data_IF_477243051355
#
_entry.id   IF_477243051355
#
_cell.length_a   1.000
_cell.length_b   1.000
_cell.length_c   1.000
_cell.angle_alpha   90.00
_cell.angle_beta   90.00
_cell.angle_gamma   90.00
#
_symmetry.space_group_name_H-M   'P 1'
#
loop_
_entity.id
_entity.type
_entity.pdbx_description
1 polymer ?
#
# COMPACT_ATOMS: atom_id res chain seq x y z
N UNK A 1 8.33 0.99 -12.30
CA UNK A 1 8.18 2.24 -10.62
C UNK A 1 7.95 1.03 -9.84
N UNK A 2 8.66 0.91 -8.36
CA UNK A 2 8.71 -0.04 -7.69
C UNK A 2 7.47 0.38 -6.54
N UNK A 3 6.79 -0.90 -6.55
CA UNK A 3 5.39 -0.35 -5.86
C UNK A 3 5.65 -1.47 -4.68
N UNK A 4 5.22 -0.47 -3.22
CA UNK A 4 4.82 -1.35 -1.98
C UNK A 4 4.11 -2.38 -2.09
N UNK A 5 4.10 -3.48 -1.87
CA UNK A 5 3.38 -4.50 -1.69
C UNK A 5 2.43 -4.29 -0.71
N UNK A 6 1.30 -4.61 -1.07
CA UNK A 6 -0.12 -4.58 -0.27
C UNK A 6 -1.10 -5.91 0.36
N UNK A 7 -0.02 -7.10 -0.17
CA UNK A 7 0.00 -8.64 0.16
C UNK A 7 1.52 -9.04 0.32
N UNK A 8 1.55 -9.45 0.92
CA UNK A 8 2.44 -10.46 1.60
C UNK A 8 2.42 -11.89 2.03
N UNK A 9 3.09 -12.89 1.25
CA UNK A 9 2.95 -14.32 1.86
C UNK A 9 4.10 -14.90 2.16
N UNK A 10 4.38 -15.87 3.09
CA UNK A 10 5.56 -16.35 3.67
C UNK A 10 5.03 -17.81 3.39
N UNK A 11 5.98 -18.79 2.50
CA UNK A 11 6.18 -20.03 2.23
C UNK A 11 7.19 -21.16 3.07
N UNK A 12 7.07 -21.62 3.83
CA UNK A 12 7.79 -22.83 3.59
C UNK A 12 7.58 -24.57 3.61
N UNK A 13 8.80 -25.19 2.72
CA UNK A 13 8.61 -26.33 2.47
C UNK A 13 8.06 -27.35 3.82
N UNK A 14 7.17 -27.98 3.52
CA UNK A 14 6.99 -29.45 4.59
C UNK A 14 6.65 -30.55 3.96
N UNK A 15 8.02 -31.28 3.57
CA UNK A 15 8.50 -32.55 3.36
C UNK A 15 8.21 -32.38 1.27
N UNK A 16 6.61 -32.78 0.60
CA UNK A 16 6.42 -32.49 -0.60
C UNK A 16 5.00 -31.69 -1.04
N UNK A 17 5.06 -31.15 0.31
CA UNK A 17 3.88 -29.76 0.35
C UNK A 17 4.66 -28.38 1.14
N UNK A 18 3.87 -27.55 0.96
CA UNK A 18 4.31 -25.99 1.47
C UNK A 18 3.32 -25.57 2.81
N UNK A 19 3.89 -25.18 3.84
CA UNK A 19 3.19 -24.37 4.23
C UNK A 19 2.92 -22.78 4.19
N UNK A 20 1.94 -21.98 4.16
CA UNK A 20 1.93 -20.38 3.89
C UNK A 20 1.24 -20.00 4.86
N UNK A 21 1.17 -18.37 5.46
CA UNK A 21 1.00 -17.56 5.68
C UNK A 21 0.81 -16.13 5.44
N UNK A 22 -0.33 -14.66 5.73
CA UNK A 22 -0.30 -14.06 5.44
C UNK A 22 0.45 -13.16 5.98
N UNK A 23 1.42 -12.58 6.02
CA UNK A 23 2.63 -11.64 6.53
C UNK A 23 2.31 -10.63 6.73
N UNK A 24 1.88 -10.27 5.67
CA UNK A 24 1.59 -8.54 5.06
C UNK A 24 0.46 -8.69 4.79
N UNK A 25 -0.88 -7.68 5.26
CA UNK A 25 -2.15 -7.37 4.12
C UNK A 25 -2.19 -5.66 4.62
N UNK A 26 -2.54 -4.64 3.60
CA UNK A 26 -2.78 -3.69 3.74
C UNK A 26 -4.13 -3.30 3.76
N UNK A 27 -4.70 -3.02 5.25
CA UNK A 27 -6.00 -3.06 4.85
C UNK A 27 -6.53 -2.43 4.91
N UNK A 28 -6.33 -0.60 4.97
CA UNK A 28 -6.87 0.51 3.95
C UNK A 28 -7.04 0.29 2.71
N UNK A 29 -6.58 -0.50 1.68
CA UNK A 29 -6.67 -1.20 0.36
C UNK A 29 -7.57 -2.65 0.37
N UNK A 30 -6.89 -3.00 0.98
CA UNK A 30 -7.63 -4.95 1.15
C UNK A 30 -8.41 -5.18 2.08
N UNK A 31 -9.41 -4.21 2.00
CA UNK A 31 -10.05 -4.22 3.72
C UNK A 31 -10.79 -5.37 3.93
N UNK A 32 -10.42 -5.32 4.98
CA UNK A 32 -11.48 -6.83 5.90
C UNK A 32 -12.68 -6.99 5.55
N UNK A 33 -13.30 -8.19 4.89
CA UNK A 33 -14.32 -8.81 5.04
C UNK A 33 -15.42 -7.96 3.42
N UNK A 34 -14.82 -7.28 3.02
CA UNK A 34 -15.24 -6.08 2.06
C UNK A 34 -14.20 -6.53 0.94
N UNK A 35 -13.44 -6.24 0.32
CA UNK A 35 -12.48 -6.53 -0.83
C UNK A 35 -12.82 -7.75 -1.23
N UNK A 36 -12.63 -7.33 -2.64
CA UNK A 36 -12.91 -8.62 -3.68
C UNK A 36 -12.36 -8.37 -5.14
N UNK A 37 -12.10 -8.97 -5.43
CA UNK A 37 -10.99 -8.98 -6.79
C UNK A 37 -12.04 -10.26 -7.76
N UNK A 38 -12.67 -9.76 -8.63
CA UNK A 38 -13.13 -10.94 -9.39
C UNK A 38 -11.97 -11.68 -10.59
N UNK A 39 -11.59 -11.11 -11.19
CA UNK A 39 -10.59 -11.03 -11.78
C UNK A 39 -9.69 -12.01 -11.55
N UNK A 40 -8.67 -11.68 -10.76
CA UNK A 40 -7.60 -12.75 -10.07
C UNK A 40 -8.18 -13.27 -8.77
N UNK A 41 -9.68 -13.19 -8.80
CA UNK A 41 -10.59 -14.20 -7.47
C UNK A 41 -9.32 -14.89 -6.30
N UNK A 42 -9.90 -12.79 -6.01
CA UNK A 42 -9.36 -12.78 -4.74
C UNK A 42 -9.85 -12.38 -3.94
N UNK A 43 -10.10 -12.32 -2.43
CA UNK A 43 -11.23 -12.06 -1.59
C UNK A 43 -11.05 -12.04 -0.30
N UNK A 44 -11.63 -11.22 0.09
CA UNK A 44 -11.44 -10.98 1.87
C UNK A 44 -12.43 -11.37 3.03
N UNK A 45 -12.72 -12.65 3.31
CA UNK A 45 -13.68 -13.19 3.44
C UNK A 45 -14.11 -13.48 5.04
N UNK A 46 -13.40 -14.51 5.50
CA UNK A 46 -13.59 -14.68 6.64
C UNK A 46 -11.95 -14.85 7.72
N UNK A 47 -11.16 -16.33 6.67
CA UNK A 47 -9.55 -16.56 7.33
C UNK A 47 -9.25 -16.46 5.90
N UNK A 48 -7.28 -16.90 5.78
CA UNK A 48 -6.71 -16.83 4.37
C UNK A 48 -6.73 -18.60 4.45
N UNK A 49 -7.20 -18.94 3.15
CA UNK A 49 -7.34 -20.44 2.50
C UNK A 49 -7.25 -19.73 1.25
N UNK A 50 -7.17 -21.11 0.22
CA UNK A 50 -6.87 -21.21 -1.48
C UNK A 50 -7.77 -21.99 -1.44
N UNK A 51 -9.09 -21.97 -2.49
CA UNK A 51 -9.90 -22.86 -2.68
C UNK A 51 -9.87 -23.42 -4.30
N UNK A 52 -8.72 -24.22 -4.50
CA UNK A 52 -8.37 -24.97 -5.50
C UNK A 52 -9.04 -24.97 -6.50
N UNK A 53 -10.53 -25.44 -6.01
CA UNK A 53 -11.50 -26.00 -7.39
C UNK A 53 -11.97 -24.42 -8.12
N UNK A 54 -11.89 -23.43 -7.69
CA UNK A 54 -12.34 -22.44 -8.25
C UNK A 54 -11.34 -20.97 -8.46
N UNK A 55 -10.28 -21.75 -8.06
CA UNK A 55 -8.46 -20.99 -8.30
C UNK A 55 -8.89 -19.90 -7.06
N UNK A 56 -9.15 -19.86 -6.11
CA UNK A 56 -9.65 -18.73 -5.27
C UNK A 56 -9.02 -18.49 -3.85
N UNK A 57 -8.24 -17.39 -3.96
CA UNK A 57 -7.24 -16.84 -2.79
C UNK A 57 -8.19 -16.18 -2.24
N UNK A 58 -8.45 -16.50 -0.51
CA UNK A 58 -9.19 -16.01 0.42
C UNK A 58 -8.38 -15.23 1.37
N UNK A 59 -8.21 -14.20 1.45
CA UNK A 59 -7.12 -13.44 2.27
C UNK A 59 -7.87 -12.76 4.19
N UNK A 60 -7.14 -11.77 4.39
CA UNK A 60 -7.87 -12.50 5.80
C UNK A 60 -8.78 -10.96 6.06
N UNK A 61 -9.94 -11.80 6.70
CA UNK A 61 -11.30 -11.18 6.44
C UNK A 61 -11.53 -11.20 7.94
N UNK A 62 -12.97 -11.43 8.48
CA UNK A 62 -13.67 -11.19 9.31
C UNK A 62 -13.24 -11.65 10.27
N UNK A 63 -12.43 -12.96 10.82
CA UNK A 63 -11.91 -13.69 11.43
C UNK A 63 -10.13 -13.48 11.99
N UNK A 64 -10.19 -12.54 12.97
CA UNK A 64 -9.21 -12.45 13.20
C UNK A 64 -8.22 -13.26 13.99
N UNK A 65 -8.94 -14.28 15.40
CA UNK A 65 -8.19 -15.42 15.28
C UNK A 65 -7.74 -16.57 14.48
N UNK A 66 -7.98 -16.31 12.95
CA UNK A 66 -7.23 -16.83 12.11
C UNK A 66 -6.15 -16.66 11.20
N UNK A 67 -5.71 -15.53 11.85
CA UNK A 67 -5.20 -14.69 11.19
C UNK A 67 -3.32 -14.82 10.89
N UNK A 68 -3.06 -15.78 12.01
CA UNK A 68 -1.94 -16.69 12.69
C UNK A 68 -2.07 -17.92 11.93
N UNK A 69 -3.19 -18.52 11.21
CA UNK A 69 -3.20 -20.40 10.90
C UNK A 69 -2.13 -19.94 9.91
N UNK A 70 -1.49 -21.27 10.21
CA UNK A 70 -0.73 -21.64 8.94
C UNK A 70 -1.47 -22.81 7.83
N UNK A 71 -1.79 -22.48 6.67
CA UNK A 71 -2.79 -22.91 5.63
C UNK A 71 -1.36 -24.07 5.07
N UNK A 72 -1.89 -25.23 4.31
CA UNK A 72 -0.99 -25.79 3.78
C UNK A 72 -1.40 -25.84 2.01
N UNK A 73 -0.32 -25.63 1.15
CA UNK A 73 -0.77 -26.33 -0.45
C UNK A 73 -0.06 -27.15 -0.69
N UNK A 74 -0.27 -27.82 -2.03
CA UNK A 74 0.52 -28.20 -3.07
C UNK A 74 1.69 -27.44 -3.68
N UNK A 75 2.67 -27.96 -4.34
CA UNK A 75 3.62 -27.03 -5.54
C UNK A 75 3.02 -26.03 -6.43
N UNK A 76 1.74 -26.78 -7.27
CA UNK A 76 0.76 -26.22 -8.09
C UNK A 76 0.37 -25.35 -7.09
N UNK A 77 -0.67 -25.22 -6.43
CA UNK A 77 -1.30 -24.35 -5.71
C UNK A 77 -0.63 -22.72 -5.20
N UNK A 78 0.67 -23.50 -4.78
CA UNK A 78 1.76 -22.56 -4.46
C UNK A 78 2.04 -21.35 -5.25
N UNK A 79 2.39 -22.34 -6.83
CA UNK A 79 2.42 -20.95 -8.16
C UNK A 79 1.44 -20.13 -8.18
N UNK A 80 0.18 -20.73 -8.26
CA UNK A 80 -1.12 -20.15 -8.41
C UNK A 80 -1.20 -19.21 -7.06
N UNK A 81 -0.80 -19.21 -5.74
CA UNK A 81 -1.01 -18.06 -4.93
C UNK A 81 -0.02 -16.79 -5.70
N UNK A 82 1.67 -17.38 -6.02
CA UNK A 82 2.41 -16.70 -6.08
C UNK A 82 1.98 -15.46 -7.22
N UNK A 83 1.54 -16.45 -8.13
CA UNK A 83 0.95 -15.42 -9.21
C UNK A 83 0.20 -14.59 -9.02
N UNK A 84 -1.16 -14.82 -8.13
CA UNK A 84 -2.52 -14.09 -7.58
C UNK A 84 -1.69 -13.08 -6.39
N UNK A 85 -0.92 -13.31 -5.74
CA UNK A 85 -0.54 -12.08 -4.66
C UNK A 85 0.68 -11.04 -6.08
N UNK A 86 1.21 -11.66 -6.82
CA UNK A 86 1.97 -10.57 -7.78
C UNK A 86 1.08 -9.47 -8.58
N UNK A 87 0.28 -10.40 -8.65
CA UNK A 87 -0.86 -9.77 -9.69
C UNK A 87 -1.85 -8.49 -8.96
N UNK A 88 -2.10 -9.15 -7.65
CA UNK A 88 -2.73 -8.05 -6.58
C UNK A 88 -1.63 -6.70 -6.43
N UNK A 89 -0.21 -6.98 -6.34
CA UNK A 89 0.69 -5.97 -5.59
C UNK A 89 0.85 -5.31 -6.99
N UNK A 90 0.76 -5.68 -7.97
CA UNK A 90 1.07 -4.96 -9.36
C UNK A 90 -0.44 -4.36 -9.53
N UNK A 91 -1.69 -4.73 -9.42
CA UNK A 91 -3.14 -3.80 -9.72
C UNK A 91 -3.45 -2.55 -7.99
N UNK A 92 -2.66 -3.13 -7.04
CA UNK A 92 -3.39 -2.27 -5.98
C UNK A 92 -2.04 -1.71 -4.66
N UNK A 93 -1.04 -2.02 -5.37
CA UNK A 93 0.67 -2.09 -4.33
C UNK A 93 0.31 -0.23 -5.13
N UNK A 94 1.38 -0.05 -3.93
CA UNK A 94 1.14 1.62 -3.58
C UNK A 94 2.37 2.20 -4.43
N UNK A 95 2.06 3.06 -5.19
CA UNK A 95 3.80 3.62 -5.96
C UNK A 95 4.56 3.99 -4.57
N UNK A 96 5.69 3.28 -4.66
CA UNK A 96 6.96 3.39 -4.05
C UNK A 96 6.95 5.43 -3.89
N UNK A 97 6.94 6.42 -3.22
CA UNK A 97 7.21 7.42 -3.31
C UNK A 97 8.53 7.59 -2.85
N UNK A 98 9.12 8.17 -3.46
CA UNK A 98 10.38 8.37 -3.54
C UNK A 98 10.79 8.98 -1.99
N UNK A 99 12.03 8.44 -1.33
CA UNK A 99 12.88 8.96 -0.17
C UNK A 99 13.86 9.31 -0.08
N UNK A 100 14.64 10.45 0.29
CA UNK A 100 16.04 10.19 0.48
C UNK A 100 16.30 9.25 1.47
N UNK A 101 17.77 8.85 1.32
CA UNK A 101 18.18 8.25 1.96
C UNK A 101 19.18 8.98 3.31
N UNK A 102 19.32 8.98 4.22
CA UNK A 102 19.95 9.35 5.44
C UNK A 102 20.77 10.20 5.58
N UNK A 103 20.67 11.47 5.50
CA UNK A 103 21.93 12.84 4.99
C UNK A 103 21.65 13.05 4.07
N UNK A 104 20.77 12.74 3.33
CA UNK A 104 20.09 13.48 1.62
C UNK A 104 19.46 14.59 1.68
N UNK A 105 18.85 15.31 0.67
CA UNK A 105 18.36 16.63 1.05
C UNK A 105 16.82 16.09 -0.18
N UNK A 106 16.02 16.54 0.81
CA UNK A 106 14.57 16.28 0.22
C UNK A 106 14.12 18.19 0.23
N UNK A 107 13.18 18.06 -0.79
CA UNK A 107 11.77 19.33 -0.79
C UNK A 107 11.01 19.78 0.06
N UNK A 108 10.27 20.33 0.70
CA UNK A 108 9.10 20.08 0.87
C UNK A 108 8.14 21.73 1.20
N UNK A 109 7.23 21.72 1.72
CA UNK A 109 6.33 23.18 1.64
C UNK A 109 6.47 23.50 3.02
N UNK A 110 6.58 24.56 3.49
CA UNK A 110 6.03 25.25 4.81
C UNK A 110 4.80 25.79 4.78
N UNK A 111 4.19 26.28 6.09
CA UNK A 111 2.94 26.44 6.42
C UNK A 111 2.43 27.73 5.17
N UNK A 112 3.27 28.36 4.34
CA UNK A 112 2.80 29.27 3.84
C UNK A 112 3.11 29.53 1.98
N UNK A 113 3.27 27.76 2.07
CA UNK A 113 3.75 27.32 1.06
C UNK A 113 4.59 27.50 0.27
N UNK A 114 5.94 28.05 0.56
CA UNK A 114 6.86 28.35 0.30
C UNK A 114 8.00 26.92 0.34
N UNK A 115 8.79 26.32 -0.41
CA UNK A 115 9.52 25.48 -0.84
C UNK A 115 10.68 25.25 -0.15
N UNK A 116 10.97 24.51 0.43
CA UNK A 116 12.44 24.94 1.69
C UNK A 116 12.90 23.30 1.42
N UNK A 117 13.86 23.18 1.82
CA UNK A 117 14.50 21.80 1.83
C UNK A 117 15.54 21.56 3.21
N UNK A 118 15.37 20.11 4.10
CA UNK A 118 15.95 19.41 5.05
C UNK A 118 17.10 18.34 4.73
N UNK A 119 17.85 18.00 5.20
CA UNK A 119 18.26 16.76 5.10
C UNK A 119 17.43 15.74 5.94
N UNK A 120 17.08 14.59 5.46
CA UNK A 120 16.44 13.27 5.73
C UNK A 120 17.62 12.30 7.05
N UNK A 121 16.82 12.75 8.32
CA UNK A 121 17.60 12.22 9.58
C UNK A 121 16.17 10.91 9.99
N UNK A 122 15.58 10.77 9.32
CA UNK A 122 14.63 9.74 10.24
C UNK A 122 13.35 9.98 11.33
N UNK A 123 13.42 10.93 10.82
CA UNK A 123 12.97 12.33 12.00
C UNK A 123 11.12 12.08 12.08
N UNK A 124 10.68 11.87 13.48
CA UNK A 124 9.08 12.09 13.41
C UNK A 124 8.50 12.92 12.53
N UNK A 125 9.58 14.38 12.11
CA UNK A 125 8.61 15.45 11.86
C UNK A 125 9.04 15.55 9.93
N UNK A 126 9.95 14.46 9.37
CA UNK A 126 10.19 14.03 7.97
C UNK A 126 9.54 12.93 8.24
N UNK A 127 9.01 11.96 8.80
CA UNK A 127 8.24 10.76 8.96
C UNK A 127 6.72 11.57 8.48
N UNK A 128 5.99 12.25 9.03
CA UNK A 128 4.87 13.26 9.09
C UNK A 128 4.69 13.93 7.54
N UNK A 129 6.01 14.68 7.03
CA UNK A 129 6.16 15.17 5.74
C UNK A 129 6.04 14.38 4.57
N UNK A 130 6.34 13.02 4.62
CA UNK A 130 6.65 11.85 3.77
C UNK A 130 5.27 11.07 3.76
N UNK A 131 4.92 11.24 5.16
CA UNK A 131 3.23 10.44 5.04
C UNK A 131 2.07 11.73 4.64
N UNK A 132 2.04 13.11 4.95
CA UNK A 132 1.53 13.71 4.10
C UNK A 132 1.54 14.21 2.68
N UNK A 133 2.50 13.63 2.19
CA UNK A 133 2.96 13.94 0.81
C UNK A 133 3.38 15.34 0.59
N UNK A 134 4.39 15.67 1.58
CA UNK A 134 4.91 16.93 1.44
C UNK A 134 6.36 17.29 1.46
N UNK A 135 6.78 15.87 0.47
CA UNK A 135 7.72 15.27 0.58
C UNK A 135 8.46 14.89 -1.04
N UNK A 136 9.51 15.99 -1.53
CA UNK A 136 9.92 15.58 -2.88
C UNK A 136 11.14 15.91 -2.86
N UNK A 137 11.92 14.73 -4.31
CA UNK A 137 13.26 14.81 -4.74
C UNK A 137 13.82 16.08 -5.11
N UNK A 138 12.66 16.50 -5.93
CA UNK A 138 13.28 18.09 -6.72
C UNK A 138 12.33 19.16 -6.69
N UNK A 139 13.28 20.16 -6.66
CA UNK A 139 12.26 21.49 -6.74
C UNK A 139 11.24 21.79 -7.21
N UNK A 140 11.64 21.55 -8.48
CA UNK A 140 10.75 21.67 -9.57
C UNK A 140 9.59 20.73 -9.38
N UNK A 141 9.32 19.25 -8.78
CA UNK A 141 8.09 18.62 -7.74
C UNK A 141 7.46 19.12 -6.79
N UNK A 142 8.65 20.06 -6.36
CA UNK A 142 7.93 20.88 -4.90
C UNK A 142 7.04 22.67 -5.49
N UNK A 143 7.65 22.11 -6.39
CA UNK A 143 7.23 23.87 -6.82
C UNK A 143 5.89 23.56 -7.90
N UNK A 144 5.63 22.43 -8.56
CA UNK A 144 4.48 21.91 -9.33
C UNK A 144 3.28 21.57 -7.92
N UNK A 145 3.74 20.66 -6.63
CA UNK A 145 3.32 20.72 -5.84
C UNK A 145 2.40 21.95 -5.41
N UNK A 146 3.69 22.74 -5.54
CA UNK A 146 2.95 24.10 -4.42
C UNK A 146 1.92 24.91 -5.35
N UNK A 147 2.52 25.07 -6.87
CA UNK A 147 0.74 26.05 -7.41
C UNK A 147 -0.12 24.97 -7.44
N UNK A 148 -0.08 23.92 -6.72
CA UNK A 148 -1.36 22.58 -7.37
C UNK A 148 -2.15 23.00 -5.98
N UNK A 149 -1.53 22.92 -4.90
CA UNK A 149 -1.75 23.55 -3.54
C UNK A 149 -2.69 24.63 -3.29
N UNK A 150 -1.98 25.74 -3.69
CA UNK A 150 -2.15 27.27 -3.84
C UNK A 150 -3.10 27.13 -4.49
N UNK A 151 -3.73 26.96 -5.65
CA UNK A 151 -4.82 26.40 -6.79
C UNK A 151 -5.98 26.02 -5.50
N UNK A 152 -5.79 24.86 -4.95
CA UNK A 152 -7.21 24.25 -4.99
C UNK A 152 -7.44 25.03 -3.08
N UNK A 153 -6.39 25.64 -2.31
CA UNK A 153 -6.66 26.35 -1.18
C UNK A 153 -7.85 27.66 -1.56
N UNK A 154 -7.60 28.00 -2.83
CA UNK A 154 -8.22 29.18 -3.38
C UNK A 154 -10.09 28.78 -3.83
N UNK A 155 -9.57 27.78 -4.26
CA UNK A 155 -10.71 27.22 -4.78
C UNK A 155 -12.09 26.75 -3.85
N UNK A 156 -11.02 26.25 -2.69
CA UNK A 156 -12.16 25.64 -1.61
C UNK A 156 -12.73 27.10 -0.89
N UNK A 157 -12.18 27.93 -0.94
CA UNK A 157 -13.10 29.39 -0.31
C UNK A 157 -14.23 29.67 -1.55
N UNK A 158 -13.86 29.64 -2.43
CA UNK A 158 -14.69 30.08 -3.92
C UNK A 158 -16.08 29.44 -3.61
N UNK A 159 -15.94 27.70 -3.64
CA UNK A 159 -16.81 26.79 -3.28
C UNK A 159 -17.74 26.63 -2.30
N UNK A 160 -17.12 27.27 -1.02
CA UNK A 160 -17.75 27.38 0.80
C UNK A 160 -18.55 28.83 0.47
N UNK A 161 -18.30 29.37 -0.33
CA UNK A 161 -18.96 31.15 -0.49
C UNK A 161 -20.16 30.88 -1.58
N UNK A 162 -20.04 29.65 -2.40
CA UNK A 162 -21.26 29.75 -3.16
C UNK A 162 -22.31 28.29 -2.73
N UNK A 163 -22.13 28.53 -1.66
CA UNK A 163 -23.05 27.53 -0.97
C UNK A 163 -24.37 27.92 -0.48
N UNK A 164 -23.91 29.30 -0.43
CA UNK A 164 -25.30 30.33 0.05
C UNK A 164 -26.32 30.58 -1.20
#
# INVERSE_FOLDING_TARGET
>A
MERESVLEIEFKPIWDKWAWKITKQNEEILRRNEFIDKELNVESFRSPEFYTIQDKLFIRGSSKKGDEDIQFCTSEEKELIEEKVKAINEKYGIPKRWRAEEGNIYYFLNNIFNIMNSEENYTCLEDKRYENGNYFETEEEALKYAKYMKKCSLEWHEKRDNNE
#
